data_IF_680706563781
#
_entry.id   IF_680706563781
#
_cell.length_a   1.000
_cell.length_b   1.000
_cell.length_c   1.000
_cell.angle_alpha   90.00
_cell.angle_beta   90.00
_cell.angle_gamma   90.00
#
_symmetry.space_group_name_H-M   'P 1'
#
loop_
_entity.id
_entity.type
_entity.pdbx_description
1 polymer ?
#
# COMPACT_ATOMS: atom_id res chain seq x y z
N UNK A 1 6.85 -2.08 16.83
CA UNK A 1 6.09 -1.24 15.97
C UNK A 1 4.34 -1.66 15.94
N UNK A 2 3.43 -0.83 15.76
CA UNK A 2 1.89 -1.39 15.28
C UNK A 2 1.68 -2.79 14.65
N UNK A 3 1.93 -3.89 14.74
CA UNK A 3 1.48 -5.00 13.96
C UNK A 3 0.55 -4.97 13.25
N UNK A 4 0.76 -4.99 12.13
CA UNK A 4 -0.52 -4.94 11.37
C UNK A 4 -0.63 -6.37 10.26
N UNK A 5 -1.82 -6.99 10.27
CA UNK A 5 -2.27 -8.01 9.99
C UNK A 5 -1.99 -8.45 8.35
N UNK A 6 -1.58 -9.65 8.01
CA UNK A 6 -0.99 -10.26 6.47
C UNK A 6 -2.26 -9.08 5.67
N UNK A 7 -3.67 -9.38 5.94
CA UNK A 7 -4.48 -8.30 4.65
C UNK A 7 -4.41 -6.69 5.00
N UNK A 8 -4.00 -6.17 5.94
CA UNK A 8 -3.80 -4.86 6.05
C UNK A 8 -2.62 -4.50 5.54
N UNK A 9 -1.46 -4.99 5.55
CA UNK A 9 -0.46 -5.29 5.08
C UNK A 9 -0.62 -4.81 3.41
N UNK A 10 -1.36 -6.19 2.69
CA UNK A 10 -1.76 -6.15 1.58
C UNK A 10 -2.21 -4.91 0.86
N UNK A 11 -3.15 -4.25 1.85
CA UNK A 11 -3.43 -2.97 1.43
C UNK A 11 -3.00 -2.27 1.56
N UNK A 12 -1.75 -2.00 2.23
CA UNK A 12 -1.09 -0.77 2.68
C UNK A 12 0.06 -0.99 1.24
N UNK A 13 0.23 -1.57 0.97
CA UNK A 13 1.00 -2.32 -0.49
C UNK A 13 0.35 -2.07 -1.53
N UNK A 14 -0.93 -2.12 -1.59
CA UNK A 14 -1.81 -1.85 -3.05
C UNK A 14 -2.14 -0.56 -3.07
N UNK A 15 -1.81 0.23 -1.76
CA UNK A 15 -2.17 1.64 -1.83
C UNK A 15 -0.70 2.68 -1.04
N UNK A 16 0.34 1.74 -1.41
CA UNK A 16 1.61 2.44 -1.55
C UNK A 16 2.33 3.85 -1.81
N UNK A 17 1.32 4.38 -3.03
CA UNK A 17 1.58 5.54 -3.65
C UNK A 17 0.87 6.81 -2.67
N UNK A 18 -0.13 6.32 -1.86
CA UNK A 18 -1.07 7.05 -0.96
C UNK A 18 -0.84 7.03 0.54
N UNK A 19 0.04 5.85 0.77
CA UNK A 19 0.45 5.90 1.81
C UNK A 19 2.08 6.53 2.16
N UNK A 20 2.44 6.81 1.05
CA UNK A 20 3.67 7.74 1.03
C UNK A 20 3.72 9.43 1.38
N UNK A 21 2.46 9.71 1.52
CA UNK A 21 1.91 11.02 1.51
C UNK A 21 1.67 10.95 3.26
N UNK A 22 1.18 9.94 3.91
CA UNK A 22 0.86 9.55 5.20
C UNK A 22 1.84 9.46 5.52
N UNK A 23 3.22 9.19 5.34
CA UNK A 23 4.09 9.10 5.80
C UNK A 23 4.94 10.64 6.23
N UNK A 24 4.94 11.31 5.63
CA UNK A 24 5.68 12.16 4.92
C UNK A 24 4.81 13.87 5.89
N UNK A 25 3.76 13.61 5.90
CA UNK A 25 2.58 14.08 6.61
C UNK A 25 1.72 13.73 7.25
N UNK A 26 1.35 13.12 8.09
CA UNK A 26 0.40 12.34 8.40
C UNK A 26 -0.71 13.17 8.59
N UNK A 27 -0.93 14.01 9.48
CA UNK A 27 -1.94 14.79 9.96
C UNK A 27 -2.94 15.89 8.81
N UNK A 28 -2.15 16.08 7.86
CA UNK A 28 -2.40 16.69 6.44
C UNK A 28 -2.98 15.49 5.89
N UNK A 29 -2.53 14.32 5.09
CA UNK A 29 -2.76 13.35 4.65
C UNK A 29 -3.82 12.29 4.70
N UNK A 30 -4.29 12.45 6.78
CA UNK A 30 -5.52 11.97 7.08
C UNK A 30 -6.38 13.11 6.95
N UNK A 31 -6.30 14.11 7.10
CA UNK A 31 -7.47 14.68 6.96
C UNK A 31 -7.75 15.28 5.46
N UNK A 32 -6.80 15.16 4.81
CA UNK A 32 -7.29 15.02 3.17
C UNK A 32 -8.38 13.52 2.75
N UNK A 33 -7.88 12.89 3.55
CA UNK A 33 -8.28 11.19 3.20
C UNK A 33 -9.81 11.14 4.00
N UNK A 34 -10.01 11.75 4.76
CA UNK A 34 -11.11 12.03 5.62
C UNK A 34 -12.18 12.59 4.92
N UNK A 35 -11.56 13.61 4.27
CA UNK A 35 -12.62 14.71 3.32
C UNK A 35 -12.76 14.14 2.08
N UNK A 36 -12.01 13.49 1.59
CA UNK A 36 -11.69 12.85 0.02
C UNK A 36 -12.97 11.60 -0.10
N UNK A 37 -13.14 11.58 -1.15
CA UNK A 37 -14.45 10.52 -1.91
C UNK A 37 -13.09 9.95 -2.94
N UNK A 38 -12.09 9.83 -2.47
CA UNK A 38 -11.05 8.89 -2.72
C UNK A 38 -11.29 7.16 -2.43
N UNK A 39 -11.82 6.93 -4.26
CA UNK A 39 -12.17 5.12 -4.01
C UNK A 39 -11.69 4.60 -5.39
N UNK A 40 -11.02 3.53 -5.83
CA UNK A 40 -10.51 3.08 -6.86
C UNK A 40 -11.13 1.45 -6.55
N UNK A 41 -11.33 1.24 -8.29
CA UNK A 41 -12.19 -0.43 -8.55
C UNK A 41 -11.46 -0.61 -9.92
N UNK A 42 -10.81 -1.47 -9.80
CA UNK A 42 -10.35 -2.23 -10.72
C UNK A 42 -9.34 -3.61 -10.37
N UNK A 43 -9.15 -4.35 -11.35
CA UNK A 43 -8.41 -5.62 -11.34
C UNK A 43 -8.63 -6.68 -10.30
N UNK A 44 -9.81 -6.37 -9.62
CA UNK A 44 -10.43 -6.91 -8.38
C UNK A 44 -10.23 -6.40 -7.63
N UNK A 45 -9.52 -5.68 -7.30
CA UNK A 45 -9.24 -4.46 -6.27
C UNK A 45 -10.09 -3.15 -6.08
N UNK A 46 -10.65 -3.33 -4.52
CA UNK A 46 -11.29 -2.25 -4.42
C UNK A 46 -10.98 -1.27 -3.19
N UNK A 47 -11.41 -0.28 -3.04
CA UNK A 47 -11.05 0.28 -1.95
C UNK A 47 -11.33 2.03 -1.66
N UNK A 48 -11.89 2.45 -0.31
CA UNK A 48 -12.00 4.01 0.14
C UNK A 48 -11.96 4.16 1.17
N UNK A 49 -11.55 5.25 0.97
CA UNK A 49 -11.11 6.40 2.44
C UNK A 49 -12.76 6.83 3.02
N UNK A 50 -12.96 6.28 4.18
CA UNK A 50 -14.11 6.94 5.33
C UNK A 50 -13.31 7.92 5.69
N UNK A 51 -14.65 8.33 7.26
CA UNK A 51 -14.12 9.60 7.82
C UNK A 51 -13.13 9.06 9.08
N UNK A 52 -12.70 7.60 9.26
CA UNK A 52 -12.29 7.03 10.18
C UNK A 52 -11.13 5.93 9.67
N UNK A 53 -11.14 5.23 8.85
CA UNK A 53 -10.25 4.80 8.48
C UNK A 53 -10.07 4.43 6.84
N UNK A 54 -9.50 3.92 6.10
CA UNK A 54 -8.94 3.55 4.81
C UNK A 54 -9.87 1.26 5.28
N UNK A 55 -10.18 1.29 3.95
CA UNK A 55 -10.74 0.25 4.05
C UNK A 55 -10.44 -0.04 2.08
N UNK A 56 -10.22 -1.84 2.12
CA UNK A 56 -10.25 -2.27 0.90
C UNK A 56 -10.44 -3.96 0.68
N UNK A 57 -10.26 -4.39 -0.23
CA UNK A 57 -11.00 -5.10 -0.47
C UNK A 57 -10.19 -6.13 -2.00
N UNK A 58 -10.25 -7.58 -2.05
CA UNK A 58 -9.17 -8.00 -3.07
C UNK A 58 -10.02 -9.29 -3.62
N UNK A 59 -10.58 -9.40 -4.83
CA UNK A 59 -11.39 -9.70 -5.27
C UNK A 59 -10.76 -11.13 -6.21
N UNK A 60 -11.00 -12.72 -6.80
CA UNK A 60 -10.66 -12.38 -8.08
C UNK A 60 -11.10 -12.48 -9.21
N UNK A 61 -10.39 -11.93 -10.30
CA UNK A 61 -10.56 -11.27 -11.39
C UNK A 61 -10.78 -12.40 -12.10
N UNK A 62 -11.95 -12.62 -12.76
CA UNK A 62 -12.04 -13.89 -13.76
C UNK A 62 -12.30 -13.64 -14.76
N UNK A 63 -11.33 -14.16 -16.02
CA UNK A 63 -11.89 -13.70 -17.38
C UNK A 63 -13.45 -14.53 -17.52
N UNK A 64 -14.27 -13.72 -18.25
CA UNK A 64 -15.70 -13.81 -18.42
C UNK A 64 -16.32 -14.17 -19.88
N UNK A 65 -15.60 -13.46 -20.65
CA UNK A 65 -15.92 -13.39 -22.48
C UNK A 65 -14.60 -13.38 -22.73
N UNK A 66 -14.52 -13.55 -24.61
CA UNK A 66 -13.57 -12.95 -24.91
C UNK A 66 -13.70 -12.24 -26.63
N UNK A 67 -13.00 -11.65 -27.12
CA UNK A 67 -13.74 -11.34 -28.26
C UNK A 67 -12.81 -12.82 -29.59
N UNK A 68 -13.31 -12.28 -30.76
CA UNK A 68 -13.05 -13.31 -31.78
C UNK A 68 -11.22 -13.60 -31.90
N UNK A 69 -10.53 -12.76 -31.58
CA UNK A 69 -8.79 -12.92 -31.34
C UNK A 69 -8.33 -13.24 -30.54
N UNK A 70 -8.92 -13.90 -29.45
CA UNK A 70 -8.78 -14.48 -28.00
C UNK A 70 -8.20 -13.39 -27.06
N UNK A 71 -8.56 -11.95 -26.99
CA UNK A 71 -8.40 -11.11 -26.12
C UNK A 71 -9.73 -10.84 -25.16
N UNK A 72 -9.17 -10.68 -24.33
CA UNK A 72 -10.72 -10.66 -22.74
C UNK A 72 -11.17 -9.30 -23.29
N UNK A 73 -12.57 -9.62 -23.20
CA UNK A 73 -13.33 -8.93 -23.92
C UNK A 73 -13.95 -8.37 -22.39
N UNK A 74 -14.69 -9.40 -20.93
CA UNK A 74 -15.51 -8.74 -19.86
C UNK A 74 -14.31 -9.68 -19.01
N UNK A 75 -14.26 -8.91 -17.89
CA UNK A 75 -14.22 -9.77 -16.67
C UNK A 75 -15.35 -9.26 -15.90
N UNK A 76 -15.36 -10.79 -14.77
CA UNK A 76 -16.27 -10.49 -13.50
C UNK A 76 -15.24 -10.71 -12.42
N UNK A 77 -16.52 -10.59 -11.36
CA UNK A 77 -15.36 -10.26 -10.00
C UNK A 77 -16.51 -12.09 -9.55
N UNK A 78 -15.22 -12.28 -8.70
CA UNK A 78 -14.73 -13.91 -8.13
C UNK A 78 -15.30 -13.87 -6.70
N UNK A 79 -14.34 -14.70 -5.92
CA UNK A 79 -14.45 -15.27 -4.85
C UNK A 79 -13.57 -14.25 -3.79
N UNK A 80 -13.88 -13.56 -2.64
CA UNK A 80 -13.03 -12.42 -1.85
C UNK A 80 -11.36 -13.27 -1.36
N UNK A 81 -10.61 -12.40 -1.70
CA UNK A 81 -9.32 -13.02 -1.49
C UNK A 81 -9.00 -12.62 -0.24
N UNK A 82 -9.13 -10.77 0.00
CA UNK A 82 -8.87 -10.36 1.52
C UNK A 82 -10.15 -9.22 1.69
N UNK A 83 -9.50 -9.04 2.85
CA UNK A 83 -10.33 -7.48 3.45
C UNK A 83 -9.80 -7.11 4.28
N UNK A 84 -9.30 -5.77 4.54
CA UNK A 84 -8.83 -4.95 5.07
C UNK A 84 -9.71 -3.66 5.74
N UNK A 85 -9.38 -3.64 7.04
CA UNK A 85 -9.79 -1.47 7.60
C UNK A 85 -8.69 -1.56 8.33
N UNK A 86 -7.98 -0.47 8.25
CA UNK A 86 -7.10 0.15 9.01
C UNK A 86 -7.68 1.58 9.24
N UNK A 87 -7.70 1.93 10.56
CA UNK A 87 -8.61 3.19 11.07
C UNK A 87 -7.39 4.37 11.17
N UNK A 88 -7.52 5.56 10.67
CA UNK A 88 -6.49 6.75 11.00
C UNK A 88 -5.64 6.82 12.16
N UNK A 89 -5.73 6.44 13.90
CA UNK A 89 -5.83 6.61 14.66
C UNK A 89 -4.26 5.34 14.89
N UNK A 90 -4.53 4.45 14.14
CA UNK A 90 -3.80 2.99 13.98
C UNK A 90 -2.51 3.47 12.77
N UNK A 91 -2.60 4.18 12.02
CA UNK A 91 -1.69 4.12 10.58
C UNK A 91 -1.01 5.71 11.45
N UNK A 92 -1.70 6.96 11.73
CA UNK A 92 -0.87 7.43 12.53
C UNK A 92 -0.05 7.10 13.64
N UNK A 93 -0.14 6.32 14.92
CA UNK A 93 0.56 5.42 15.82
C UNK A 93 1.68 4.65 14.62
N UNK A 94 1.75 4.14 13.90
CA UNK A 94 2.75 3.51 12.54
C UNK A 94 3.21 4.02 12.43
N UNK A 95 2.99 5.07 11.74
CA UNK A 95 3.91 6.68 11.38
C UNK A 95 4.69 6.66 12.51
N UNK A 96 4.21 7.12 13.50
CA UNK A 96 4.87 7.80 14.70
C UNK A 96 6.01 6.43 15.27
N UNK A 97 5.83 5.23 14.95
CA UNK A 97 6.60 4.59 15.08
C UNK A 97 7.69 4.38 14.24
N UNK A 98 7.56 4.46 12.83
CA UNK A 98 8.71 4.30 12.02
C UNK A 98 10.31 4.99 12.47
N UNK A 99 10.94 4.89 11.60
CA UNK A 99 12.62 5.75 12.15
C UNK A 99 12.36 6.86 11.94
N UNK A 100 13.01 7.78 12.50
CA UNK A 100 13.10 9.35 12.53
C UNK A 100 13.36 9.66 11.20
N UNK A 101 14.46 8.70 10.88
CA UNK A 101 15.21 9.19 9.51
C UNK A 101 14.32 8.86 8.34
N UNK A 102 13.49 7.87 7.74
CA UNK A 102 12.42 7.57 7.20
C UNK A 102 11.51 8.54 6.92
N UNK A 103 10.56 9.05 8.10
CA UNK A 103 9.94 10.03 8.32
C UNK A 103 10.65 11.34 7.51
N UNK A 104 11.50 11.75 8.01
CA UNK A 104 12.40 12.58 7.15
C UNK A 104 13.10 12.55 5.99
N UNK A 105 12.79 11.40 5.23
CA UNK A 105 13.44 11.13 4.26
C UNK A 105 12.44 11.54 3.19
N UNK A 106 10.58 10.75 4.05
CA UNK A 106 9.58 10.54 3.77
C UNK A 106 8.99 12.34 2.96
N UNK A 107 9.23 13.02 4.23
CA UNK A 107 8.90 14.91 3.83
C UNK A 107 9.61 15.48 3.21
N UNK A 108 11.30 15.15 2.73
CA UNK A 108 12.06 15.72 1.79
C UNK A 108 11.33 15.06 0.81
N UNK A 109 10.74 13.96 0.03
CA UNK A 109 10.49 13.24 -1.46
C UNK A 109 9.38 13.66 -1.15
N UNK A 110 8.44 14.07 -0.40
CA UNK A 110 7.02 14.96 -0.45
C UNK A 110 6.87 16.54 -1.04
N UNK A 111 7.77 17.10 -0.58
CA UNK A 111 8.04 18.45 -0.03
C UNK A 111 8.37 19.45 -1.75
N UNK A 112 7.48 20.40 -2.08
CA UNK A 112 7.50 21.27 -3.21
C UNK A 112 7.56 22.61 -2.64
N UNK A 113 7.92 22.95 -1.43
CA UNK A 113 7.78 24.35 -1.25
C UNK A 113 9.16 24.37 0.38
N UNK A 114 9.95 25.10 0.21
CA UNK A 114 10.70 26.24 -0.26
C UNK A 114 11.19 25.61 -1.49
N UNK A 115 11.47 24.39 -1.63
CA UNK A 115 12.44 24.05 -2.95
C UNK A 115 11.61 22.82 -3.14
N UNK A 116 11.47 22.89 -4.51
CA UNK A 116 10.60 21.32 -5.05
C UNK A 116 11.45 20.32 -5.11
N UNK A 117 11.12 19.11 -3.86
CA UNK A 117 12.59 18.25 -4.13
C UNK A 117 11.90 16.80 -4.07
N UNK A 118 10.19 16.92 -4.74
CA UNK A 118 9.28 16.09 -4.72
C UNK A 118 9.70 14.78 -5.48
N UNK A 119 9.92 13.55 -5.44
CA UNK A 119 10.42 12.32 -5.72
C UNK A 119 9.30 11.36 -5.11
N UNK A 120 7.62 11.01 -6.25
CA UNK A 120 6.58 10.35 -5.74
C UNK A 120 7.60 8.64 -5.94
N UNK A 121 8.53 8.34 -7.08
CA UNK A 121 9.00 7.10 -7.03
C UNK A 121 9.98 6.64 -6.08
N UNK A 122 10.99 7.36 -5.68
CA UNK A 122 11.66 7.28 -4.08
C UNK A 122 10.91 7.62 -2.98
N UNK A 123 9.45 7.58 -2.93
CA UNK A 123 8.11 7.84 -2.33
C UNK A 123 8.14 6.73 -1.72
N UNK A 124 7.40 5.74 -3.21
CA UNK A 124 6.93 5.07 -3.33
C UNK A 124 7.63 3.87 -2.55
N UNK A 125 9.01 3.76 -3.24
CA UNK A 125 10.16 2.70 -3.12
C UNK A 125 10.06 2.96 -1.05
N UNK A 126 10.45 3.99 -0.76
CA UNK A 126 10.86 3.86 0.96
C UNK A 126 9.33 3.62 1.64
N UNK A 127 8.40 3.72 1.11
CA UNK A 127 6.89 3.49 2.04
C UNK A 127 6.71 2.08 1.65
N UNK A 128 6.85 1.39 0.60
CA UNK A 128 7.22 -0.65 0.62
C UNK A 128 8.20 -0.80 1.62
N UNK A 129 9.42 0.00 1.64
CA UNK A 129 10.54 -0.51 2.62
C UNK A 129 9.76 -0.38 3.89
N UNK A 130 9.32 0.62 4.36
CA UNK A 130 8.67 1.15 5.78
C UNK A 130 7.75 -0.45 5.82
N UNK A 131 6.76 -0.34 5.55
CA UNK A 131 5.75 -1.69 5.33
C UNK A 131 6.31 -3.15 5.84
N UNK A 132 7.88 -2.90 4.81
CA UNK A 132 8.35 -4.41 5.25
C UNK A 132 9.30 -4.45 6.33
N UNK A 133 9.53 -3.59 7.28
CA UNK A 133 10.11 -3.35 8.42
C UNK A 133 10.02 -4.42 9.49
N UNK A 134 8.62 -5.09 9.39
CA UNK A 134 8.31 -5.61 10.50
C UNK A 134 7.90 -7.17 9.54
N UNK A 135 8.25 -7.37 8.38
CA UNK A 135 8.08 -8.21 7.54
C UNK A 135 9.07 -8.55 6.59
N UNK A 136 10.23 -9.33 7.28
CA UNK A 136 11.45 -10.03 6.64
C UNK A 136 10.88 -10.39 5.39
N UNK A 137 11.08 -10.68 4.74
CA UNK A 137 10.78 -11.09 3.05
C UNK A 137 11.02 -12.65 3.33
N UNK A 138 10.22 -13.48 3.12
CA UNK A 138 10.80 -14.70 3.56
C UNK A 138 11.96 -14.50 2.32
N UNK A 139 13.12 -15.33 2.78
CA UNK A 139 14.37 -15.68 1.88
C UNK A 139 13.85 -16.32 0.77
N UNK A 140 13.89 -15.81 -0.27
CA UNK A 140 13.37 -16.35 -1.85
C UNK A 140 14.69 -17.20 -2.53
N UNK A 141 15.07 -18.73 -1.86
CA UNK A 141 16.20 -19.53 -1.78
C UNK A 141 17.15 -19.04 -1.20
N UNK A 142 17.46 -20.06 -0.16
CA UNK A 142 18.70 -20.06 0.43
C UNK A 142 18.95 -21.36 -0.62
N UNK A 143 19.80 -21.08 -1.68
CA UNK A 143 20.44 -22.45 -2.63
C UNK A 143 21.39 -23.33 -1.34
N UNK A 144 20.89 -24.31 -0.75
CA UNK A 144 22.11 -24.84 0.39
C UNK A 144 22.97 -25.75 -0.81
N UNK A 145 24.86 -24.88 -0.84
CA UNK A 145 25.00 -25.49 -1.58
C UNK A 145 25.55 -27.16 -0.64
N UNK A 146 24.82 -27.47 -1.44
CA UNK A 146 24.78 -29.47 -1.57
C UNK A 146 26.93 -29.55 -2.03
N UNK A 147 27.41 -29.48 -0.59
CA UNK A 147 29.09 -30.37 -1.10
C UNK A 147 29.08 -31.24 -1.76
N UNK A 148 29.09 -31.94 -2.59
CA UNK A 148 29.22 -33.14 -2.88
C UNK A 148 30.61 -33.28 -2.61
N UNK A 149 30.44 -34.12 -1.32
CA UNK A 149 32.23 -35.11 -1.13
C UNK A 149 32.41 -35.76 -1.97
#
# INVERSE_FOLDING_TARGET
MPEFTEAERALLRALHDEIGHVIASPDDAIDDMRHSQAFYMGRGFHWRATKTALEGQMHEWIEDAWYPDGRVMRWRTGALLWEARITYARLQRWVESLPPKVRAQALTWWRIHPVDTRDLHQLAQLTLYAINLDDPEPKLFEIQETAYV
#
